data_IF_908619645369
#
_entry.id   IF_908619645369
#
_cell.length_a   1.000
_cell.length_b   1.000
_cell.length_c   1.000
_cell.angle_alpha   90.00
_cell.angle_beta   90.00
_cell.angle_gamma   90.00
#
_symmetry.space_group_name_H-M   'P 1'
#
loop_
_entity.id
_entity.type
_entity.pdbx_description
1 polymer ?
#
# COMPACT_ATOMS: atom_id res chain seq x y z
N UNK A 1 11.10 -10.83 -15.10
CA UNK A 1 10.19 -11.26 -16.06
C UNK A 1 9.02 -10.53 -15.17
N UNK A 2 8.65 -9.62 -16.36
CA UNK A 2 7.31 -9.16 -15.83
C UNK A 2 6.29 -10.43 -15.44
N UNK A 3 5.03 -10.13 -14.45
CA UNK A 3 4.43 -10.49 -14.00
C UNK A 3 2.92 -10.40 -15.02
N UNK A 4 2.34 -11.76 -15.12
CA UNK A 4 1.16 -12.03 -16.08
C UNK A 4 0.26 -11.08 -14.97
N UNK A 5 -0.96 -10.48 -15.59
CA UNK A 5 -1.82 -9.40 -14.79
C UNK A 5 -2.59 -10.66 -14.01
N UNK A 6 -3.15 -12.34 -14.25
CA UNK A 6 -3.62 -13.00 -13.58
C UNK A 6 -2.65 -13.44 -12.42
N UNK A 7 -1.32 -13.26 -12.81
CA UNK A 7 -0.56 -13.66 -10.97
C UNK A 7 -0.44 -12.51 -10.40
N UNK A 8 -1.00 -11.24 -10.70
CA UNK A 8 -0.91 -10.04 -9.87
C UNK A 8 -2.21 -10.25 -9.33
N UNK A 9 -3.61 -10.77 -9.84
CA UNK A 9 -4.46 -10.62 -9.64
C UNK A 9 -4.69 -11.95 -8.67
N UNK A 10 -4.08 -13.13 -8.43
CA UNK A 10 -4.11 -14.10 -7.90
C UNK A 10 -2.91 -13.57 -6.65
N UNK A 11 -2.26 -12.98 -6.31
CA UNK A 11 -1.24 -12.41 -5.61
C UNK A 11 -2.22 -11.66 -4.94
N UNK A 12 -2.55 -10.83 -5.57
CA UNK A 12 -3.26 -9.55 -4.27
C UNK A 12 -4.69 -9.81 -3.91
N UNK A 13 -5.35 -11.11 -4.38
CA UNK A 13 -6.40 -11.82 -3.91
C UNK A 13 -6.23 -12.52 -2.77
N UNK A 14 -4.81 -13.29 -2.79
CA UNK A 14 -4.05 -14.15 -1.63
C UNK A 14 -4.05 -13.28 -0.45
N UNK A 15 -3.38 -11.87 -0.64
CA UNK A 15 -2.99 -11.53 0.13
C UNK A 15 -4.22 -10.19 1.03
N UNK A 16 -4.75 -10.33 0.22
CA UNK A 16 -6.17 -9.88 1.16
C UNK A 16 -7.04 -11.13 1.70
N UNK A 17 -6.96 -11.86 1.60
CA UNK A 17 -7.99 -13.50 2.24
C UNK A 17 -6.98 -13.33 3.42
N UNK A 18 -5.62 -13.25 3.59
CA UNK A 18 -4.87 -13.27 4.70
C UNK A 18 -5.01 -12.03 5.69
N UNK A 19 -5.04 -10.66 4.44
CA UNK A 19 -5.56 -9.66 5.65
C UNK A 19 -6.51 -9.95 6.22
N UNK A 20 -7.65 -10.63 5.89
CA UNK A 20 -9.15 -10.49 6.43
C UNK A 20 -8.93 -11.43 7.59
N UNK A 21 -8.34 -12.86 7.71
CA UNK A 21 -8.46 -14.01 8.29
C UNK A 21 -7.77 -13.27 9.60
N UNK A 22 -6.10 -12.40 9.47
CA UNK A 22 -5.62 -11.90 10.52
C UNK A 22 -6.28 -11.09 11.20
N UNK A 23 -7.16 -10.25 10.82
CA UNK A 23 -7.49 -9.30 11.13
C UNK A 23 -8.78 -9.59 11.87
N UNK A 24 -9.56 -10.29 12.45
CA UNK A 24 -10.43 -10.99 12.74
C UNK A 24 -9.97 -11.94 14.39
N UNK A 25 -8.55 -11.44 14.82
CA UNK A 25 -8.15 -11.99 15.92
C UNK A 25 -7.69 -10.68 16.74
N UNK A 26 -8.50 -10.56 17.84
CA UNK A 26 -8.67 -9.54 18.52
C UNK A 26 -7.52 -8.76 19.53
N UNK A 27 -7.04 -7.35 18.98
CA UNK A 27 -5.78 -6.69 19.09
C UNK A 27 -5.42 -6.32 20.33
N UNK A 28 -4.51 -7.43 20.88
CA UNK A 28 -3.91 -7.12 22.42
C UNK A 28 -2.28 -7.30 22.06
N UNK A 29 -2.00 -7.39 21.05
CA UNK A 29 -0.40 -7.76 20.68
C UNK A 29 -0.39 -6.91 19.68
N UNK A 30 0.70 -6.06 19.13
CA UNK A 30 0.95 -5.81 18.11
C UNK A 30 1.81 -6.36 17.64
N UNK A 31 1.83 -7.42 16.83
CA UNK A 31 2.21 -8.80 16.54
C UNK A 31 2.88 -8.02 15.17
N UNK A 32 4.24 -7.36 15.58
CA UNK A 32 5.45 -7.27 14.53
C UNK A 32 5.21 -8.88 13.98
N UNK A 33 5.07 -8.83 12.71
CA UNK A 33 4.98 -10.11 11.86
C UNK A 33 6.45 -9.92 11.78
N UNK A 34 7.70 -10.32 12.24
CA UNK A 34 8.98 -10.68 11.98
C UNK A 34 8.92 -11.82 10.63
N UNK A 35 8.57 -11.61 9.47
CA UNK A 35 8.70 -12.42 8.65
C UNK A 35 10.30 -12.49 8.52
N UNK A 36 10.38 -13.31 9.22
CA UNK A 36 12.15 -13.77 8.71
C UNK A 36 12.91 -14.38 7.47
N UNK A 37 12.24 -13.25 6.63
CA UNK A 37 12.66 -13.63 5.08
C UNK A 37 14.09 -13.22 4.90
N UNK A 38 15.36 -13.23 4.59
CA UNK A 38 16.43 -13.33 4.01
C UNK A 38 16.06 -11.88 3.17
N UNK A 39 15.64 -10.62 3.82
CA UNK A 39 14.97 -9.67 3.15
C UNK A 39 15.99 -9.19 1.44
N UNK A 40 16.28 -9.84 0.33
CA UNK A 40 17.16 -8.83 -0.35
C UNK A 40 17.42 -7.95 0.00
N UNK A 41 18.80 -7.35 0.41
CA UNK A 41 18.79 -5.83 0.17
C UNK A 41 18.72 -5.14 -0.99
N UNK A 42 17.99 -3.93 -0.21
CA UNK A 42 16.86 -2.99 -1.24
C UNK A 42 15.76 -2.98 -1.49
N UNK A 43 14.90 -3.24 -0.59
CA UNK A 43 13.66 -3.18 0.00
C UNK A 43 13.19 -2.01 0.42
N UNK A 44 12.28 -1.18 0.03
CA UNK A 44 11.48 0.01 0.82
C UNK A 44 10.29 -0.16 1.78
N UNK A 45 10.21 0.44 2.19
CA UNK A 45 8.40 0.78 3.04
C UNK A 45 7.69 1.48 2.26
N UNK A 46 6.81 1.10 1.70
CA UNK A 46 5.75 2.30 1.51
C UNK A 46 4.38 2.15 1.94
N UNK A 47 4.07 2.97 2.73
CA UNK A 47 2.56 3.57 3.44
C UNK A 47 1.97 4.60 2.39
N UNK A 48 0.76 4.16 2.53
CA UNK A 48 -0.35 5.16 1.53
C UNK A 48 -1.35 5.58 2.64
N UNK A 49 -2.51 6.06 1.87
CA UNK A 49 -3.60 6.74 2.59
C UNK A 49 -4.55 7.60 1.66
N UNK A 50 -5.73 7.11 1.47
CA UNK A 50 -7.21 7.45 0.42
C UNK A 50 -7.59 8.20 1.12
N UNK A 51 -8.08 9.68 0.77
CA UNK A 51 -8.96 10.13 1.93
C UNK A 51 -10.18 10.98 0.64
N UNK A 52 -11.77 11.13 1.14
CA UNK A 52 -12.74 11.76 0.51
C UNK A 52 -12.97 12.81 0.79
N UNK A 53 -13.35 14.10 0.33
CA UNK A 53 -14.36 15.15 0.64
C UNK A 53 -15.36 15.33 0.45
N UNK A 54 -16.20 14.90 1.65
CA UNK A 54 -17.90 14.56 1.78
C UNK A 54 -18.49 15.54 0.88
N UNK A 55 -18.38 16.49 0.77
CA UNK A 55 -19.33 17.36 0.13
C UNK A 55 -19.36 17.43 -1.20
N UNK A 56 -17.79 17.34 -1.61
CA UNK A 56 -17.39 17.50 -3.11
C UNK A 56 -17.36 15.97 -3.42
N UNK A 57 -17.15 15.33 -2.84
CA UNK A 57 -16.97 13.98 -3.19
C UNK A 57 -15.67 13.72 -4.02
N UNK A 58 -14.73 14.66 -3.60
CA UNK A 58 -13.35 14.49 -4.51
C UNK A 58 -12.46 13.85 -3.98
N UNK A 59 -11.51 13.26 -4.21
CA UNK A 59 -10.70 12.41 -4.00
C UNK A 59 -8.97 13.01 -3.74
N UNK A 60 -8.42 12.39 -2.52
CA UNK A 60 -7.16 12.42 -2.78
C UNK A 60 -6.00 11.57 -1.93
N UNK A 61 -5.10 11.12 -2.51
CA UNK A 61 -3.84 10.35 -2.04
C UNK A 61 -2.49 10.30 -1.64
N UNK A 62 -2.24 9.84 -0.77
CA UNK A 62 -0.58 10.30 -0.49
C UNK A 62 -0.17 8.88 0.04
N UNK A 63 0.65 9.29 0.70
CA UNK A 63 2.01 8.62 0.78
C UNK A 63 3.49 8.82 1.31
N UNK A 64 4.04 8.13 1.80
CA UNK A 64 5.41 8.03 2.22
C UNK A 64 6.00 6.85 2.06
N UNK A 65 7.46 6.82 1.09
CA UNK A 65 8.66 5.88 1.17
C UNK A 65 9.46 6.11 1.71
N UNK A 66 9.89 4.48 2.36
CA UNK A 66 11.31 4.63 3.38
C UNK A 66 12.24 3.91 3.13
N UNK A 67 13.61 4.02 3.60
CA UNK A 67 13.95 2.94 3.44
C UNK A 67 14.73 1.35 4.49
N UNK A 68 14.84 0.79 4.20
CA UNK A 68 15.11 -0.40 5.31
C UNK A 68 14.99 -0.21 6.62
N UNK A 69 15.80 0.90 7.12
CA UNK A 69 15.96 1.40 8.36
C UNK A 69 14.68 2.66 8.83
N UNK A 70 13.50 2.24 7.69
CA UNK A 70 12.53 3.48 8.33
C UNK A 70 13.02 4.88 8.01
N UNK A 71 14.05 5.39 7.52
CA UNK A 71 14.37 6.47 6.97
C UNK A 71 13.64 7.14 6.03
N UNK A 72 12.88 8.45 6.15
CA UNK A 72 12.13 9.03 4.94
C UNK A 72 13.33 8.89 3.78
N UNK A 73 12.68 8.28 2.31
CA UNK A 73 13.37 8.96 1.25
C UNK A 73 12.48 9.75 0.45
N UNK A 74 10.98 9.80 0.55
CA UNK A 74 10.29 10.88 -0.20
C UNK A 74 8.60 10.76 0.69
N UNK A 75 7.75 11.28 0.54
CA UNK A 75 6.70 12.03 0.20
C UNK A 75 6.13 11.69 -0.94
N UNK A 76 4.69 11.58 -1.49
CA UNK A 76 4.16 12.22 -2.27
C UNK A 76 2.24 12.42 -1.96
N UNK A 77 1.66 13.19 -2.65
CA UNK A 77 0.24 13.37 -2.74
C UNK A 77 -0.17 13.89 -3.92
N UNK A 78 -1.46 13.42 -4.27
CA UNK A 78 -2.03 13.74 -5.07
C UNK A 78 -3.45 13.55 -5.28
N UNK A 79 -4.07 14.88 -6.31
CA UNK A 79 -5.27 15.27 -6.32
C UNK A 79 -5.94 14.26 -7.46
N UNK A 80 -7.35 13.48 -6.73
CA UNK A 80 -7.70 12.47 -8.15
C UNK A 80 -9.32 13.55 -8.35
N UNK A 81 -9.99 12.76 -9.37
CA UNK A 81 -11.65 13.40 -9.60
C UNK A 81 -12.44 12.01 -8.34
N UNK A 82 -13.75 12.38 -8.59
CA UNK A 82 -14.78 11.90 -8.08
C UNK A 82 -14.28 10.24 -8.01
N UNK A 83 -14.20 9.64 -7.16
CA UNK A 83 -14.35 8.10 -7.04
C UNK A 83 -14.95 7.41 -5.35
N UNK A 84 -14.57 6.40 -5.55
CA UNK A 84 -14.89 5.66 -3.99
C UNK A 84 -13.97 5.68 -2.94
N UNK A 85 -14.04 5.91 -1.46
CA UNK A 85 -13.28 5.22 -0.87
C UNK A 85 -12.08 4.30 -1.05
N UNK A 86 -12.79 3.33 -1.32
CA UNK A 86 -11.74 1.98 -1.92
C UNK A 86 -11.29 3.01 -2.80
N UNK A 87 -11.65 3.26 -4.14
CA UNK A 87 -10.84 3.42 -5.23
C UNK A 87 -9.70 4.60 -5.09
N UNK A 88 -9.92 5.40 -4.09
CA UNK A 88 -8.87 6.12 -3.25
C UNK A 88 -7.58 5.32 -3.08
N UNK A 89 -8.28 4.50 -1.87
CA UNK A 89 -7.18 3.95 -1.43
C UNK A 89 -6.10 2.88 -2.34
N UNK A 90 -6.68 1.87 -3.50
CA UNK A 90 -6.10 1.64 -4.41
C UNK A 90 -5.43 2.46 -5.31
N UNK A 91 -5.91 3.72 -5.66
CA UNK A 91 -4.41 4.58 -6.47
C UNK A 91 -3.94 5.32 -5.20
N UNK A 92 -3.85 5.24 -4.18
CA UNK A 92 -2.65 5.75 -3.34
C UNK A 92 -1.30 4.42 -3.40
N UNK A 93 -1.82 3.22 -3.56
CA UNK A 93 -0.85 2.15 -3.63
C UNK A 93 -0.41 2.01 -5.14
N UNK A 94 -1.44 2.16 -6.16
CA UNK A 94 -0.60 2.02 -7.32
C UNK A 94 0.59 3.27 -7.62
N UNK A 95 0.18 4.44 -7.07
CA UNK A 95 1.07 5.43 -6.95
C UNK A 95 2.65 5.64 -6.71
N UNK A 96 1.94 4.97 -5.25
CA UNK A 96 3.40 5.06 -4.81
C UNK A 96 4.25 3.48 -4.67
N UNK A 97 3.53 2.65 -5.73
CA UNK A 97 3.99 1.38 -6.32
C UNK A 97 4.86 2.21 -7.24
N UNK A 98 4.53 2.84 -8.69
CA UNK A 98 4.98 3.18 -9.63
C UNK A 98 6.21 4.10 -9.05
N UNK A 99 5.63 5.58 -8.54
CA UNK A 99 7.15 5.70 -7.59
C UNK A 99 8.36 5.35 -7.11
N UNK A 100 8.18 4.37 -6.55
CA UNK A 100 9.50 3.58 -6.11
C UNK A 100 10.10 2.98 -6.97
N UNK A 101 9.81 2.27 -8.33
CA UNK A 101 10.10 1.97 -8.87
C UNK A 101 11.23 2.46 -10.18
N UNK A 102 10.63 4.29 -9.89
CA UNK A 102 11.34 4.91 -10.65
C UNK A 102 12.89 5.60 -10.27
N UNK A 103 12.86 5.18 -8.92
CA UNK A 103 13.98 5.49 -8.12
C UNK A 103 15.14 4.32 -7.94
#
# INVERSE_FOLDING_TARGET
VPWSVDEIIRGSYSLAKQYVSHSKVNSTARQRTSYEFTWLSNWVWLKTDGSIKVDSRMAAVGGVVKDEKGKWIMGFNRQLAKCSILEAELWGILNGLSLSQEK
#
